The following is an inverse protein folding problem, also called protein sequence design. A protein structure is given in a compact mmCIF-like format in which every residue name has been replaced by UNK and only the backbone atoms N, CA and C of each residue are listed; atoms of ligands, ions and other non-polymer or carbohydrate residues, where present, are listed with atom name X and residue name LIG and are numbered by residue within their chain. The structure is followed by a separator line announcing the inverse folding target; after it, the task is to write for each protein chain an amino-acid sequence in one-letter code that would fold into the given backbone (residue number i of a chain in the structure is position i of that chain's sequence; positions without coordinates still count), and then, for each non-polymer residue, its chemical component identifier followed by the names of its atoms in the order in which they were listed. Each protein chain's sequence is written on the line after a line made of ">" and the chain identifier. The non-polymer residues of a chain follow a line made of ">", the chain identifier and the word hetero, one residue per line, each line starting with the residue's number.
data_IF_564036927027
#
_entry.id   IF_564036927027
#
_cell.length_a   1.000
_cell.length_b   1.000
_cell.length_c   1.000
_cell.angle_alpha   90.00
_cell.angle_beta   90.00
_cell.angle_gamma   90.00
#
_symmetry.space_group_name_H-M   'P 1'
#
loop_
_entity.id
_entity.type
_entity.pdbx_description
1 polymer ?
#
# COMPACT_ATOMS: atom_id res chain seq x y z
N UNK A 1 -24.21 17.15 -1.75
CA UNK A 1 -23.11 16.93 -0.42
C UNK A 1 -21.69 17.28 -1.75
N UNK A 2 -20.30 17.91 -1.89
CA UNK A 2 -19.30 17.95 -2.19
C UNK A 2 -18.22 16.83 -1.91
N UNK A 3 -18.53 16.34 -3.16
CA UNK A 3 -17.58 14.60 -2.73
C UNK A 3 -16.18 15.19 -1.95
N UNK A 4 -15.69 14.29 -1.49
CA UNK A 4 -14.06 14.60 -0.58
C UNK A 4 -13.37 13.20 -1.36
N UNK A 5 -12.89 13.33 -1.78
CA UNK A 5 -11.42 12.71 -2.45
C UNK A 5 -11.01 12.20 -1.25
N UNK A 6 -10.09 10.80 -0.76
CA UNK A 6 -9.37 10.68 -0.08
C UNK A 6 -8.62 9.24 -0.58
N UNK A 7 -7.52 9.27 -0.24
CA UNK A 7 -6.49 8.16 0.32
C UNK A 7 -6.56 6.86 0.91
N UNK A 8 -7.11 5.95 1.08
CA UNK A 8 -7.06 4.59 1.62
C UNK A 8 -5.60 4.06 1.89
N UNK A 9 -5.12 3.77 2.91
CA UNK A 9 -3.71 3.27 3.40
C UNK A 9 -3.99 2.47 4.49
N UNK A 10 -3.60 1.13 3.79
CA UNK A 10 -3.75 -0.09 4.52
C UNK A 10 -2.39 -0.61 4.69
N UNK A 11 -2.27 -0.46 6.56
CA UNK A 11 -0.78 -1.24 6.42
C UNK A 11 -0.68 -2.15 7.41
N UNK A 12 -0.05 -3.05 6.64
CA UNK A 12 0.88 -4.68 7.47
C UNK A 12 1.34 -4.14 8.96
N UNK A 13 1.29 -5.03 9.81
CA UNK A 13 1.98 -4.98 10.81
C UNK A 13 3.74 -5.42 10.61
N UNK A 14 4.47 -4.38 11.53
CA UNK A 14 6.07 -4.13 11.16
C UNK A 14 6.23 -3.47 9.52
N UNK A 15 5.38 -3.02 8.75
CA UNK A 15 5.68 -2.56 7.41
C UNK A 15 6.20 -1.07 7.44
N UNK A 16 7.03 -0.52 7.20
CA UNK A 16 7.15 1.28 7.06
C UNK A 16 6.43 1.79 6.62
N UNK A 17 6.03 3.07 7.27
CA UNK A 17 5.41 4.22 6.39
C UNK A 17 6.39 4.61 5.31
N UNK A 18 5.68 4.63 3.67
CA UNK A 18 6.03 4.63 2.83
C UNK A 18 6.87 6.35 2.51
N UNK A 19 8.05 6.68 2.11
CA UNK A 19 8.44 8.22 2.33
C UNK A 19 8.01 9.31 0.93
N UNK A 20 8.03 8.39 0.44
CA UNK A 20 6.67 9.11 -0.91
C UNK A 20 5.53 9.84 -0.44
N UNK A 21 4.62 8.92 0.56
CA UNK A 21 3.43 9.44 0.73
C UNK A 21 3.34 10.59 1.86
N UNK A 22 2.89 11.77 1.75
CA UNK A 22 3.22 12.81 2.30
C UNK A 22 2.21 13.27 3.38
N UNK A 23 0.90 12.78 4.58
CA UNK A 23 0.18 12.87 5.18
C UNK A 23 -0.54 14.27 5.19
N UNK A 24 0.73 15.44 4.99
CA UNK A 24 0.06 17.23 5.39
C UNK A 24 0.15 17.26 4.22
N UNK A 25 0.26 16.59 3.06
CA UNK A 25 0.56 17.65 1.56
C UNK A 25 -0.83 17.56 0.42
N UNK A 26 -1.26 18.50 0.06
CA UNK A 26 -2.06 18.80 -0.57
C UNK A 26 -3.12 18.09 -1.67
N UNK A 27 -2.55 16.72 -1.26
CA UNK A 27 -3.39 15.42 -2.03
C UNK A 27 -4.89 14.85 -1.49
N UNK A 28 -5.40 15.79 -0.46
CA UNK A 28 -6.61 15.44 -0.11
C UNK A 28 -6.73 15.17 1.19
N UNK A 29 -8.02 14.03 1.80
CA UNK A 29 -8.09 13.49 3.43
C UNK A 29 -7.32 12.30 3.57
N UNK A 30 -7.05 11.51 4.12
CA UNK A 30 -6.46 10.72 4.41
C UNK A 30 -6.76 9.72 5.64
N UNK A 31 -7.20 8.22 5.16
CA UNK A 31 -7.53 7.28 6.27
C UNK A 31 -6.83 6.25 6.00
N UNK A 32 -6.17 5.70 7.31
CA UNK A 32 -5.40 4.75 7.81
C UNK A 32 -5.91 3.47 8.35
N UNK A 33 -5.62 2.51 7.75
CA UNK A 33 -6.15 1.20 8.14
C UNK A 33 -4.80 0.34 9.10
N UNK A 34 -4.39 0.15 9.85
CA UNK A 34 -3.01 -0.58 10.74
C UNK A 34 -3.82 -2.03 11.17
N UNK A 35 -2.74 -2.72 10.74
CA UNK A 35 -3.20 -4.17 10.94
C UNK A 35 -2.46 -4.14 12.55
N UNK A 36 -3.02 -4.57 13.71
CA UNK A 36 -3.15 -4.77 15.05
C UNK A 36 -2.34 -6.11 15.51
N UNK A 37 -0.81 -5.70 15.95
CA UNK A 37 0.49 -6.64 16.64
C UNK A 37 -0.24 -8.27 16.95
N UNK A 38 -1.07 -8.02 17.48
CA UNK A 38 -1.87 -9.47 18.15
C UNK A 38 -2.69 -10.41 17.14
N UNK A 39 -3.34 -9.48 16.41
CA UNK A 39 -4.12 -10.06 15.19
C UNK A 39 -3.72 -10.93 14.26
N UNK A 40 -4.94 -11.76 13.85
CA UNK A 40 -4.22 -13.03 12.51
C UNK A 40 -4.59 -11.83 11.47
N UNK A 41 -3.40 -11.89 9.99
CA UNK A 41 -3.82 -11.23 9.46
C UNK A 41 -4.64 -11.08 8.49
N UNK A 42 -5.38 -12.07 8.57
CA UNK A 42 -6.82 -11.81 8.61
C UNK A 42 -7.83 -10.90 8.91
N UNK A 43 -7.68 -10.19 10.28
CA UNK A 43 -8.30 -9.46 10.62
C UNK A 43 -8.34 -8.08 10.02
N UNK A 44 -7.26 -7.57 9.34
CA UNK A 44 -6.84 -6.49 8.25
C UNK A 44 -8.23 -6.85 7.64
N UNK A 45 -8.46 -7.70 6.90
CA UNK A 45 -9.22 -7.64 5.94
C UNK A 45 -10.93 -6.90 6.25
N UNK A 46 -11.42 -7.30 7.10
CA UNK A 46 -12.74 -6.83 8.32
C UNK A 46 -12.40 -5.53 8.14
N UNK A 47 -11.19 -5.47 8.91
CA UNK A 47 -10.75 -4.23 9.41
C UNK A 47 -10.81 -3.26 8.09
N UNK A 48 -10.44 -3.21 7.04
CA UNK A 48 -10.01 -2.57 5.78
C UNK A 48 -11.49 -2.38 5.44
N UNK A 49 -12.72 -3.54 5.02
CA UNK A 49 -13.84 -3.82 4.64
C UNK A 49 -14.92 -2.44 6.11
N UNK A 50 -14.88 -2.72 6.85
CA UNK A 50 -15.61 -1.68 7.98
C UNK A 50 -15.28 -0.32 7.97
N UNK A 51 -13.82 0.17 7.85
CA UNK A 51 -13.43 1.26 7.37
C UNK A 51 -13.87 2.10 6.29
N UNK A 52 -13.81 1.50 5.36
CA UNK A 52 -14.21 1.59 4.22
C UNK A 52 -16.12 2.17 4.07
N UNK A 53 -16.54 0.88 4.37
CA UNK A 53 -17.97 1.19 4.18
C UNK A 53 -18.64 2.39 5.22
N UNK A 54 -17.92 2.39 6.45
CA UNK A 54 -17.69 3.86 7.42
C UNK A 54 -17.67 5.58 6.63
N UNK A 55 -15.90 5.50 5.60
CA UNK A 55 -16.04 6.74 5.12
C UNK A 55 -17.12 6.71 3.96
N UNK A 56 -17.42 5.74 2.99
CA UNK A 56 -18.37 6.06 2.20
C UNK A 56 -19.67 6.48 2.96
N UNK A 57 -20.09 5.87 3.80
CA UNK A 57 -21.34 6.52 4.31
C UNK A 57 -21.15 8.22 4.89
N UNK A 58 -20.09 8.61 5.28
CA UNK A 58 -19.97 10.13 5.67
C UNK A 58 -19.67 10.75 4.11
N UNK A 59 -19.77 10.19 3.25
CA UNK A 59 -19.72 10.68 1.63
C UNK A 59 -18.07 11.05 1.18
N UNK A 60 -17.18 10.04 2.23
CA UNK A 60 -15.81 10.02 1.57
C UNK A 60 -15.74 9.18 0.27
N UNK A 61 -14.94 9.87 -0.91
CA UNK A 61 -14.32 9.02 -2.38
C UNK A 61 -13.38 8.70 -1.99
N UNK A 62 -12.85 7.06 -1.51
CA UNK A 62 -11.94 6.50 -1.74
C UNK A 62 -11.51 6.54 -3.21
N UNK A 63 -10.95 7.72 -3.93
CA UNK A 63 -10.08 7.67 -5.10
C UNK A 63 -8.77 6.94 -5.19
N UNK A 64 -8.02 6.87 -4.11
CA UNK A 64 -6.58 5.99 -4.23
C UNK A 64 -6.64 5.33 -3.28
N UNK A 65 -6.10 4.34 -3.21
CA UNK A 65 -5.64 3.31 -2.43
C UNK A 65 -4.06 3.42 -2.26
N UNK A 66 -3.85 2.74 -0.67
CA UNK A 66 -2.47 2.19 -0.48
C UNK A 66 -2.06 0.79 0.34
N UNK A 67 -1.69 -0.36 -0.50
CA UNK A 67 -1.23 -1.41 0.51
C UNK A 67 0.23 -1.47 0.82
N UNK A 68 0.75 -0.88 2.00
CA UNK A 68 2.38 -1.09 2.48
C UNK A 68 2.08 -2.77 3.26
N UNK A 69 3.14 -3.61 2.87
CA UNK A 69 3.51 -4.70 3.11
C UNK A 69 4.74 -4.95 4.00
N UNK A 70 4.37 -5.56 4.93
CA UNK A 70 5.79 -5.61 5.87
C UNK A 70 6.67 -6.83 5.33
N UNK A 71 6.63 -7.35 3.83
CA UNK A 71 7.83 -8.33 3.28
C UNK A 71 7.43 -9.90 3.12
N UNK A 72 6.43 -9.83 4.84
CA UNK A 72 6.81 -11.63 4.99
C UNK A 72 5.83 -12.24 4.22
N UNK A 73 6.78 -13.74 3.94
CA UNK A 73 6.06 -14.81 2.85
C UNK A 73 5.60 -15.98 3.40
N UNK A 74 5.56 -15.65 4.69
CA UNK A 74 4.39 -16.92 5.38
C UNK A 74 3.18 -17.07 4.93
N UNK A 75 2.45 -18.10 4.21
CA UNK A 75 1.49 -18.80 3.94
C UNK A 75 0.45 -17.74 4.17
N UNK A 76 -0.50 -17.50 5.89
CA UNK A 76 -1.05 -16.63 5.74
C UNK A 76 -0.93 -15.46 5.40
N UNK A 77 -0.01 -14.84 5.85
CA UNK A 77 0.19 -13.24 5.55
C UNK A 77 -0.12 -13.42 4.23
N UNK A 78 0.90 -13.74 3.11
CA UNK A 78 0.79 -13.56 2.12
C UNK A 78 -0.83 -14.11 0.93
N UNK A 79 -1.70 -14.70 1.77
CA UNK A 79 -3.27 -15.06 1.39
C UNK A 79 -3.54 -14.07 1.80
N UNK A 80 -3.81 -13.43 2.98
CA UNK A 80 -4.78 -12.20 3.21
C UNK A 80 -4.11 -10.85 2.44
N UNK A 81 -2.79 -10.61 2.44
CA UNK A 81 -2.15 -9.75 1.47
C UNK A 81 -3.15 -9.75 0.20
N UNK A 82 -3.49 -10.56 -0.53
CA UNK A 82 -4.00 -11.16 -1.79
C UNK A 82 -5.23 -11.07 -2.10
N UNK A 83 -6.10 -11.07 -0.93
CA UNK A 83 -7.64 -11.12 -0.76
C UNK A 83 -7.91 -9.37 -0.55
N UNK A 84 -6.92 -9.15 0.30
CA UNK A 84 -6.77 -7.64 1.17
C UNK A 84 -6.40 -6.74 -0.63
N UNK A 85 -5.72 -6.69 -1.45
CA UNK A 85 -5.32 -6.20 -2.60
C UNK A 85 -6.38 -6.61 -3.81
N UNK A 86 -6.86 -7.74 -3.84
CA UNK A 86 -7.75 -7.93 -4.67
C UNK A 86 -9.08 -7.11 -4.43
N UNK A 87 -9.60 -6.80 -2.91
CA UNK A 87 -10.62 -6.35 -2.46
C UNK A 87 -10.69 -5.00 -3.04
N UNK A 88 -9.51 -4.40 -2.32
CA UNK A 88 -9.17 -2.95 -3.13
C UNK A 88 -9.33 -2.72 -4.18
N UNK A 89 -8.57 -3.41 -4.91
CA UNK A 89 -8.90 -3.43 -6.60
C UNK A 89 -10.54 -2.95 -7.20
N UNK A 90 -11.27 -4.70 -6.36
CA UNK A 90 -11.93 -4.19 -7.37
C UNK A 90 -13.16 -3.29 -6.60
N UNK A 91 -13.31 -2.68 -5.46
CA UNK A 91 -13.50 -1.50 -4.74
C UNK A 91 -13.33 -0.02 -5.82
N UNK A 92 -12.39 -0.21 -6.24
CA UNK A 92 -11.74 1.23 -6.77
C UNK A 92 -12.47 0.68 -8.37
N UNK A 93 -12.23 -0.30 -8.95
CA UNK A 93 -12.84 -0.33 -10.17
C UNK A 93 -14.91 -0.64 -10.15
N UNK A 94 -15.09 -0.67 -8.90
CA UNK A 94 -16.81 -0.35 -8.92
C UNK A 94 -16.92 0.74 -8.76
N UNK A 95 -15.89 1.61 -8.30
CA UNK A 95 -16.42 2.98 -8.24
C UNK A 95 -15.77 3.85 -9.37
N UNK A 96 -15.53 3.46 -10.45
CA UNK A 96 -15.51 4.36 -11.69
C UNK A 96 -13.69 4.34 -11.94
N UNK A 97 -12.66 3.93 -11.15
CA UNK A 97 -11.34 3.22 -11.38
C UNK A 97 -10.34 3.93 -10.20
N UNK A 98 -9.74 4.63 -10.61
CA UNK A 98 -8.46 4.84 -9.46
C UNK A 98 -6.85 4.97 -9.49
N UNK A 99 -6.82 5.28 -8.19
CA UNK A 99 -4.97 4.54 -8.03
C UNK A 99 -5.21 3.33 -6.74
N UNK A 100 -4.09 2.75 -7.01
CA UNK A 100 -4.05 1.37 -6.33
C UNK A 100 -2.83 0.89 -6.42
N UNK A 101 -1.76 1.63 -4.93
CA UNK A 101 -0.26 1.31 -4.91
C UNK A 101 0.05 0.33 -3.94
N UNK A 102 0.94 -0.61 -4.42
CA UNK A 102 1.67 -1.44 -3.54
C UNK A 102 2.98 -1.19 -2.92
N UNK A 103 3.05 -0.63 -2.07
CA UNK A 103 4.49 -0.46 -1.52
C UNK A 103 4.90 -1.77 -0.34
N UNK A 104 6.14 -2.08 -0.53
CA UNK A 104 7.30 -2.77 0.21
C UNK A 104 8.34 -1.62 0.59
N UNK A 105 9.29 -1.97 1.71
CA UNK A 105 10.33 -1.45 1.94
C UNK A 105 11.29 -2.17 1.66
N UNK A 106 12.43 -1.43 0.74
CA UNK A 106 13.59 -2.36 -0.20
C UNK A 106 14.48 -2.60 1.25
N UNK A 107 14.84 -2.39 2.07
CA UNK A 107 15.36 -2.89 2.99
C UNK A 107 14.94 -4.14 3.58
N UNK A 108 13.60 -4.70 3.48
CA UNK A 108 13.33 -5.78 3.50
C UNK A 108 13.90 -7.25 2.39
N UNK A 109 14.60 -6.30 1.72
CA UNK A 109 15.51 -7.32 0.57
C UNK A 109 14.43 -7.74 -0.56
N UNK A 110 15.12 -8.33 -1.66
CA UNK A 110 14.58 -9.09 -3.48
C UNK A 110 13.40 -9.86 -3.29
N UNK A 111 13.40 -10.63 -1.96
CA UNK A 111 12.25 -11.56 -2.35
C UNK A 111 11.22 -10.94 -1.35
N UNK A 112 11.08 -9.61 -0.64
CA UNK A 112 9.95 -9.24 -0.39
C UNK A 112 9.71 -8.42 -2.13
N UNK A 113 9.93 -7.51 -2.39
CA UNK A 113 9.89 -7.03 -3.63
C UNK A 113 9.69 -7.76 -4.64
N UNK A 114 10.20 -9.05 -4.99
CA UNK A 114 9.58 -10.10 -6.13
C UNK A 114 8.13 -10.39 -5.42
N UNK A 115 7.81 -10.69 -4.52
CA UNK A 115 6.43 -10.88 -3.96
C UNK A 115 5.57 -10.23 -4.22
N UNK A 116 5.63 -8.92 -3.88
CA UNK A 116 4.96 -7.69 -4.17
C UNK A 116 4.59 -7.86 -5.86
N UNK A 117 5.72 -7.80 -6.51
CA UNK A 117 5.64 -7.44 -8.04
C UNK A 117 4.77 -8.84 -8.72
N UNK A 118 4.79 -10.01 -8.15
CA UNK A 118 4.48 -11.04 -8.57
C UNK A 118 2.64 -10.76 -8.25
N UNK A 119 2.08 -10.10 -6.45
CA UNK A 119 1.06 -9.77 -6.84
C UNK A 119 0.43 -8.81 -8.09
N UNK A 120 1.52 -7.90 -8.10
CA UNK A 120 0.96 -6.81 -8.52
C UNK A 120 0.80 -7.36 -10.72
N UNK A 121 1.51 -7.89 -10.80
CA UNK A 121 1.15 -8.86 -12.20
C UNK A 121 0.30 -9.86 -11.99
N UNK A 122 0.07 -10.55 -10.97
CA UNK A 122 -1.46 -10.79 -10.59
C UNK A 122 -2.69 -10.19 -11.14
N UNK A 123 -2.39 -8.72 -10.87
CA UNK A 123 -3.44 -8.40 -10.76
C UNK A 123 -4.14 -6.97 -11.87
N UNK A 124 -2.66 -7.07 -12.44
CA UNK A 124 -2.60 -5.87 -13.68
C UNK A 124 -4.07 -6.15 -14.65
N UNK A 125 -4.37 -7.34 -15.39
CA UNK A 125 -5.63 -7.50 -15.67
C UNK A 125 -6.27 -6.82 -15.62
N UNK A 126 -6.66 -7.25 -14.33
CA UNK A 126 -8.03 -6.42 -13.62
C UNK A 126 -7.90 -5.37 -13.14
N UNK A 127 -6.54 -4.72 -13.39
CA UNK A 127 -6.92 -3.41 -13.06
C UNK A 127 -6.90 -2.56 -14.75
N UNK A 128 -6.53 -3.11 -15.60
CA UNK A 128 -6.64 -2.68 -16.97
C UNK A 128 -7.85 -2.26 -17.40
N UNK A 129 -8.47 -4.04 -17.37
CA UNK A 129 -10.14 -3.79 -17.68
C UNK A 129 -11.19 -2.70 -16.84
N UNK A 130 -10.60 -2.03 -15.44
CA UNK A 130 -11.28 -1.41 -14.70
C UNK A 130 -11.06 -0.07 -14.43
N UNK A 131 -10.18 0.21 -15.51
CA UNK A 131 -9.21 2.37 -15.27
C UNK A 131 -8.66 2.01 -14.02
N UNK A 132 -8.21 0.92 -13.03
CA UNK A 132 -7.63 1.54 -11.85
C UNK A 132 -6.10 1.55 -12.58
N UNK A 133 -5.30 2.51 -12.50
CA UNK A 133 -3.62 2.67 -12.22
C UNK A 133 -3.07 1.44 -11.17
N UNK A 134 -2.91 0.42 -11.13
CA UNK A 134 -1.73 0.14 -10.77
C UNK A 134 -0.71 0.24 -10.48
N UNK A 135 0.23 0.51 -9.56
CA UNK A 135 1.77 0.72 -9.11
C UNK A 135 2.09 -0.26 -8.30
N UNK A 136 3.55 -0.65 -8.07
CA UNK A 136 4.25 -0.75 -7.20
C UNK A 136 5.43 0.18 -6.79
N UNK A 137 6.14 0.24 -5.73
CA UNK A 137 6.57 1.34 -4.90
C UNK A 137 7.55 0.58 -4.24
N UNK A 138 8.95 0.70 -4.30
CA UNK A 138 10.03 0.07 -3.47
C UNK A 138 10.31 1.31 -3.10
N UNK A 139 10.21 1.14 -1.48
CA UNK A 139 11.06 2.41 -0.69
C UNK A 139 12.16 1.74 -0.05
N UNK A 140 13.03 2.41 -0.68
CA UNK A 140 14.79 2.37 -0.41
C UNK A 140 15.17 3.82 -0.07
N UNK A 141 16.22 3.58 0.77
CA UNK A 141 17.59 4.60 1.48
C UNK A 141 18.19 4.65 0.05
N UNK A 142 18.23 5.94 -1.18
CA UNK A 142 19.44 6.36 -1.27
C UNK A 142 20.37 6.32 -0.37
N UNK A 143 21.42 5.18 -0.84
CA UNK A 143 23.00 4.94 0.20
C UNK A 143 23.20 6.42 0.45
N UNK A 144 23.57 7.14 1.40
CA UNK A 144 24.05 8.20 2.41
C UNK A 144 25.60 7.61 1.32
N UNK A 145 26.08 8.22 -0.06
CA UNK A 145 27.44 8.48 -0.48
C UNK A 145 28.41 8.90 0.90
N UNK A 146 29.04 7.67 1.41
CA UNK A 146 30.31 7.62 2.22
C UNK A 146 31.09 9.00 1.45
N UNK A 147 31.32 9.74 1.85
CA UNK A 147 32.60 10.77 1.59
C UNK A 147 33.73 9.97 1.25
N UNK A 148 34.27 9.76 -0.07
CA UNK A 148 35.57 8.98 0.28
C UNK A 148 36.70 9.75 0.97
N UNK A 149 37.19 8.49 1.79
CA UNK A 149 38.76 8.82 2.79
C UNK A 149 39.17 9.70 1.85
N UNK A 150 39.52 10.88 2.68
CA UNK A 150 40.86 12.20 2.56
C UNK A 150 42.04 10.98 2.41
N UNK A 151 42.71 10.64 1.82
CA UNK A 151 44.36 10.35 2.03
C UNK A 151 44.90 11.41 2.59
N UNK A 152 45.29 11.72 3.58
CA UNK A 152 46.35 12.33 4.17
C UNK A 152 47.55 11.72 3.76
N UNK A 153 48.17 11.90 2.89
CA UNK A 153 49.53 11.79 2.35
C UNK A 153 50.70 12.49 3.66
N UNK A 154 51.75 11.63 4.50
CA UNK A 154 52.48 12.28 4.99
C UNK A 154 53.43 13.02 3.63
#
# INVERSE_FOLDING_TARGET
>A
MKARPATLVVIEFGASWPRWLNPSGDRGDLAVVAQHYAGPPTDLITQVAMRVTRLQTRGWQLTSMVLVSNGRADAPTAAARSILARGLLAHLASSGGGSFVLSVDSFLGRRAEHNVASLVAALEPIALSSRVELRSEYCGTQTPELPLAVTLTA
#
